data_IF_236322943240
#
_entry.id   IF_236322943240
#
_cell.length_a   1.000
_cell.length_b   1.000
_cell.length_c   1.000
_cell.angle_alpha   90.00
_cell.angle_beta   90.00
_cell.angle_gamma   90.00
#
_symmetry.space_group_name_H-M   'P 1'
#
loop_
_entity.id
_entity.type
_entity.pdbx_description
1 polymer ?
#
# COMPACT_ATOMS: atom_id res chain seq x y z
N UNK A 1 21.88 8.37 -25.43
CA UNK A 1 21.41 9.28 -24.27
C UNK A 1 20.53 8.96 -23.67
N UNK A 2 19.58 7.75 -23.35
CA UNK A 2 18.25 8.00 -23.15
C UNK A 2 18.38 8.59 -21.20
N UNK A 3 17.56 9.06 -21.68
CA UNK A 3 16.87 10.15 -20.02
C UNK A 3 16.57 8.98 -19.22
N UNK A 4 17.73 9.31 -18.07
CA UNK A 4 16.63 8.66 -16.85
C UNK A 4 15.54 8.07 -16.71
N UNK A 5 15.09 6.70 -16.20
CA UNK A 5 13.67 6.02 -16.24
C UNK A 5 13.41 6.23 -14.55
N UNK A 6 13.39 7.32 -14.07
CA UNK A 6 13.43 6.93 -12.62
C UNK A 6 11.91 7.46 -12.27
N UNK A 7 10.81 7.81 -13.05
CA UNK A 7 9.39 8.13 -12.57
C UNK A 7 8.80 7.28 -13.24
N UNK A 8 8.89 5.88 -13.11
CA UNK A 8 7.79 4.81 -14.31
C UNK A 8 7.21 4.48 -13.41
N UNK A 9 7.02 4.43 -12.20
CA UNK A 9 6.20 4.47 -10.78
C UNK A 9 5.70 5.58 -9.77
N UNK A 10 5.65 6.60 -10.37
CA UNK A 10 5.38 7.89 -9.70
C UNK A 10 4.00 8.11 -9.46
N UNK A 11 3.28 7.97 -9.90
CA UNK A 11 1.95 8.49 -10.36
C UNK A 11 0.96 6.89 -9.30
N UNK A 12 1.57 6.00 -9.48
CA UNK A 12 0.91 5.05 -9.07
C UNK A 12 1.15 4.92 -7.54
N UNK A 13 2.32 4.85 -6.92
CA UNK A 13 2.42 5.25 -5.62
C UNK A 13 1.90 6.72 -5.27
N UNK A 14 1.44 7.58 -5.74
CA UNK A 14 0.81 8.51 -5.79
C UNK A 14 -0.71 8.06 -5.20
N UNK A 15 -1.05 7.69 -6.03
CA UNK A 15 -2.58 6.86 -6.13
C UNK A 15 -2.75 5.90 -4.83
N UNK A 16 -2.00 5.00 -4.81
CA UNK A 16 -2.30 4.41 -3.60
C UNK A 16 -1.69 5.08 -2.06
N UNK A 17 -0.73 5.74 -2.04
CA UNK A 17 -0.50 6.30 -0.75
C UNK A 17 -1.64 7.54 -0.52
N UNK A 18 -2.05 7.81 -1.55
CA UNK A 18 -3.25 8.75 -1.31
C UNK A 18 -4.62 8.13 -0.82
N UNK A 19 -4.78 6.87 -1.12
CA UNK A 19 -5.79 5.77 -0.67
C UNK A 19 -5.40 5.65 0.61
N UNK A 20 -4.32 5.26 1.18
CA UNK A 20 -3.85 5.10 2.37
C UNK A 20 -3.59 5.77 3.48
N UNK A 21 -3.53 7.05 2.63
CA UNK A 21 -3.45 8.01 3.65
C UNK A 21 -4.97 8.87 4.16
N UNK A 22 -6.19 8.78 2.84
CA UNK A 22 -7.36 9.17 3.06
C UNK A 22 -8.04 8.02 3.92
N UNK A 23 -7.79 6.72 3.48
CA UNK A 23 -8.73 5.99 4.52
C UNK A 23 -8.25 5.90 6.32
N UNK A 24 -7.19 6.27 6.71
CA UNK A 24 -6.84 6.67 7.72
C UNK A 24 -6.99 7.94 8.54
N UNK A 25 -7.65 8.76 7.48
CA UNK A 25 -7.96 10.41 8.00
C UNK A 25 -9.55 10.37 8.69
N UNK A 26 -10.43 10.17 7.52
CA UNK A 26 -11.88 10.92 7.25
C UNK A 26 -12.25 9.70 6.49
N UNK A 27 -11.52 8.68 5.44
CA UNK A 27 -12.26 7.57 4.62
C UNK A 27 -13.00 8.22 3.54
N UNK A 28 -13.19 9.70 3.71
CA UNK A 28 -14.06 10.38 2.66
C UNK A 28 -12.98 10.44 1.57
N UNK A 29 -12.89 10.03 0.07
CA UNK A 29 -12.39 10.36 -1.22
C UNK A 29 -11.39 9.01 -1.05
N UNK A 30 -11.30 8.63 -0.05
CA UNK A 30 -10.07 7.27 -0.62
C UNK A 30 -10.43 6.13 -1.59
N UNK A 31 -11.70 6.08 -1.63
CA UNK A 31 -12.72 4.69 -2.77
C UNK A 31 -12.29 5.80 -4.23
N UNK A 32 -11.83 6.92 -3.88
CA UNK A 32 -11.86 7.76 -5.47
C UNK A 32 -10.12 7.61 -5.82
N UNK A 33 -9.58 7.42 -5.13
CA UNK A 33 -7.98 7.37 -5.39
C UNK A 33 -8.07 5.99 -5.72
N UNK A 34 -8.46 4.84 -5.54
CA UNK A 34 -8.49 3.36 -5.51
C UNK A 34 -9.21 3.65 -7.17
N UNK A 35 -10.27 3.90 -6.89
CA UNK A 35 -11.09 3.88 -8.81
C UNK A 35 -10.25 4.31 -9.58
N UNK A 36 -9.48 5.69 -9.26
CA UNK A 36 -8.29 6.31 -10.38
C UNK A 36 -7.42 5.41 -10.47
N UNK A 37 -6.71 4.54 -9.64
CA UNK A 37 -5.50 3.81 -10.15
C UNK A 37 -6.27 2.50 -11.16
N UNK A 38 -7.26 1.80 -10.42
CA UNK A 38 -8.14 0.76 -11.48
C UNK A 38 -8.30 1.21 -12.51
N UNK A 39 -8.76 2.27 -12.91
CA UNK A 39 -8.58 3.16 -14.34
C UNK A 39 -7.25 3.02 -15.20
N UNK A 40 -6.68 3.97 -14.49
CA UNK A 40 -5.28 4.14 -14.81
C UNK A 40 -4.30 2.60 -15.63
N UNK A 41 -4.70 1.53 -14.53
CA UNK A 41 -4.21 -0.14 -14.98
C UNK A 41 -4.94 -0.21 -16.40
N UNK A 42 -6.16 0.17 -16.89
CA UNK A 42 -7.15 -0.58 -17.95
C UNK A 42 -6.66 0.53 -18.73
N UNK A 43 -7.07 1.68 -18.85
CA UNK A 43 -6.46 2.98 -20.11
C UNK A 43 -5.28 3.45 -20.26
N UNK A 44 -4.49 3.64 -19.07
CA UNK A 44 -3.68 4.70 -19.07
C UNK A 44 -2.37 4.02 -18.80
N UNK A 45 -2.08 2.65 -19.19
CA UNK A 45 -1.44 1.70 -19.25
C UNK A 45 -1.58 0.52 -20.60
N UNK A 46 -1.69 0.85 -21.19
CA UNK A 46 -2.09 0.40 -22.26
C UNK A 46 -1.03 0.23 -23.23
N UNK A 47 -0.05 0.27 -23.66
CA UNK A 47 1.07 -0.04 -24.34
C UNK A 47 1.92 -0.82 -23.69
N UNK A 48 2.48 -1.62 -24.67
CA UNK A 48 3.79 -2.70 -24.52
C UNK A 48 4.71 -2.51 -23.58
N UNK A 49 5.29 -1.25 -23.49
CA UNK A 49 6.54 -0.72 -23.16
C UNK A 49 5.92 -0.68 -21.61
N UNK A 50 4.85 -0.76 -20.76
CA UNK A 50 4.46 -0.41 -19.40
C UNK A 50 3.53 -1.58 -19.13
N UNK A 51 4.80 -2.92 -19.08
CA UNK A 51 4.14 -3.69 -18.83
C UNK A 51 4.34 -3.97 -17.74
N UNK A 52 5.47 -3.45 -16.85
CA UNK A 52 6.19 -3.47 -15.91
C UNK A 52 4.96 -2.46 -14.17
N UNK A 53 5.22 -1.20 -14.80
CA UNK A 53 4.33 -0.09 -14.34
C UNK A 53 2.71 -1.02 -14.40
N UNK A 54 2.69 -1.68 -15.25
CA UNK A 54 0.81 -2.71 -15.42
C UNK A 54 1.04 -3.36 -13.77
N UNK A 55 1.77 -4.29 -13.77
CA UNK A 55 2.16 -5.55 -12.96
C UNK A 55 2.31 -4.99 -11.78
N UNK A 56 2.84 -4.01 -11.67
CA UNK A 56 2.93 -3.19 -10.30
C UNK A 56 1.63 -2.60 -9.78
N UNK A 57 0.86 -1.92 -10.60
CA UNK A 57 -0.14 -1.15 -10.38
C UNK A 57 -1.45 -2.32 -9.78
N UNK A 58 -1.13 -3.37 -10.55
CA UNK A 58 -2.24 -4.32 -10.46
C UNK A 58 -2.20 -5.13 -9.28
N UNK A 59 -0.81 -5.72 -8.66
CA UNK A 59 -0.40 -6.17 -7.62
C UNK A 59 -0.94 -5.01 -6.17
N UNK A 60 -0.93 -3.56 -6.31
CA UNK A 60 -1.21 -2.57 -5.41
C UNK A 60 -2.81 -2.67 -5.26
N UNK A 61 -3.52 -2.63 -6.11
CA UNK A 61 -4.38 -3.26 -6.52
C UNK A 61 -5.30 -4.09 -5.95
N UNK A 62 -4.43 -5.01 -5.98
CA UNK A 62 -4.93 -6.88 -5.10
C UNK A 62 -5.07 -6.38 -3.52
N UNK A 63 -3.55 -5.91 -3.47
CA UNK A 63 -3.17 -5.39 -1.66
C UNK A 63 -4.48 -4.93 -1.17
N UNK A 64 -5.13 -3.55 -2.18
CA UNK A 64 -6.56 -3.05 -1.58
C UNK A 64 -7.68 -3.87 -1.55
N UNK A 65 -7.45 -4.68 -2.31
CA UNK A 65 -9.02 -5.44 -2.51
C UNK A 65 -9.05 -6.64 -1.09
N UNK A 66 -7.62 -7.31 -0.71
CA UNK A 66 -7.74 -8.14 0.52
C UNK A 66 -7.43 -6.88 1.61
N UNK A 67 -7.28 -6.06 1.68
CA UNK A 67 -7.38 -4.68 2.56
C UNK A 67 -9.13 -4.58 3.05
N UNK A 68 -9.62 -4.15 2.12
CA UNK A 68 -10.91 -3.75 2.16
C UNK A 68 -11.98 -4.82 2.57
N UNK A 69 -11.76 -6.01 1.88
CA UNK A 69 -12.27 -7.18 1.87
C UNK A 69 -12.35 -8.05 3.34
N UNK A 70 -11.16 -7.91 3.97
CA UNK A 70 -10.97 -8.29 5.49
C UNK A 70 -10.97 -7.29 6.35
N UNK A 71 -11.44 -5.99 6.29
CA UNK A 71 -11.20 -4.86 6.86
C UNK A 71 -10.41 -4.27 7.86
N UNK A 72 -8.85 -4.62 6.88
CA UNK A 72 -7.24 -4.52 6.98
C UNK A 72 -6.84 -3.26 6.53
N UNK A 73 -7.48 -2.51 6.31
CA UNK A 73 -6.87 -0.90 5.54
C UNK A 73 -6.24 -0.52 6.32
N UNK A 74 -6.34 -0.72 7.61
CA UNK A 74 -5.81 -0.11 8.58
C UNK A 74 -4.25 -0.79 8.79
N UNK A 75 -3.85 -1.66 8.70
CA UNK A 75 -2.59 -2.58 8.55
C UNK A 75 -1.62 -2.34 7.12
N UNK A 76 -2.09 -1.25 5.82
CA UNK A 76 -1.80 -0.63 4.82
C UNK A 76 -0.14 0.13 5.14
N UNK A 77 0.79 -0.22 4.58
CA UNK A 77 2.23 0.72 4.73
C UNK A 77 2.25 1.46 3.36
N UNK A 78 2.44 3.00 3.52
CA UNK A 78 2.40 4.11 2.08
C UNK A 78 4.16 2.96 1.46
N UNK A 79 4.02 3.35 0.46
CA UNK A 79 5.15 2.85 -0.50
C UNK A 79 6.36 4.11 -1.50
N UNK A 80 7.46 4.00 -1.32
CA UNK A 80 8.25 4.60 -2.53
C UNK A 80 9.21 5.22 -1.07
N UNK A 81 9.81 6.25 -1.24
CA UNK A 81 10.44 7.19 0.17
C UNK A 81 9.25 7.48 1.48
N UNK A 82 8.38 7.77 1.16
CA UNK A 82 7.42 8.11 2.15
C UNK A 82 7.00 6.98 3.17
N UNK A 83 6.55 5.77 2.33
CA UNK A 83 6.96 4.00 2.80
C UNK A 83 7.97 3.55 3.65
N UNK A 84 9.31 4.32 3.32
CA UNK A 84 10.64 3.60 4.05
C UNK A 84 11.04 4.21 5.31
N UNK A 85 10.23 5.59 5.36
CA UNK A 85 10.63 6.86 6.64
C UNK A 85 9.40 6.32 7.17
N UNK A 86 8.26 5.67 7.32
CA UNK A 86 7.07 5.34 7.85
C UNK A 86 7.38 3.59 8.21
N UNK A 87 7.84 2.64 7.97
CA UNK A 87 8.34 1.98 8.49
C UNK A 87 8.76 1.81 9.42
N UNK A 88 10.10 2.60 9.93
CA UNK A 88 10.87 2.18 10.39
C UNK A 88 10.06 2.98 12.10
N UNK A 89 9.57 4.06 11.50
CA UNK A 89 8.88 4.72 12.45
C UNK A 89 7.49 4.38 13.23
N UNK A 90 6.72 3.87 11.99
CA UNK A 90 5.63 3.24 12.49
C UNK A 90 5.42 1.83 13.20
N UNK A 91 6.57 1.22 12.55
CA UNK A 91 6.54 -0.21 13.33
C UNK A 91 6.50 -0.07 14.21
N UNK A 92 7.10 0.31 15.02
CA UNK A 92 7.92 0.75 16.68
C UNK A 92 6.38 1.21 17.00
N UNK A 93 5.98 1.94 16.90
CA UNK A 93 4.69 3.25 17.23
C UNK A 93 3.68 1.99 17.53
N UNK A 94 3.44 0.95 16.17
CA UNK A 94 2.34 0.20 16.17
C UNK A 94 2.34 -0.96 17.12
N UNK A 95 3.78 -1.31 17.40
CA UNK A 95 3.82 -2.65 18.37
C UNK A 95 3.75 -2.00 19.96
N UNK A 96 3.77 -0.65 19.94
CA UNK A 96 3.82 -0.01 21.43
C UNK A 96 2.24 -0.04 21.55
N UNK A 97 1.85 0.51 20.37
CA UNK A 97 0.04 0.60 20.70
C UNK A 97 -0.14 -0.86 21.12
N UNK A 98 0.04 -1.83 20.66
CA UNK A 98 -0.51 -3.13 20.81
C UNK A 98 -0.34 -3.64 21.92
N UNK A 99 0.69 -3.47 22.87
CA UNK A 99 1.07 -3.57 24.00
C UNK A 99 0.60 -2.54 24.71
N UNK A 100 -0.11 -1.69 24.73
CA UNK A 100 -0.88 -0.66 25.45
C UNK A 100 -1.95 -1.08 25.35
N UNK A 101 -2.98 -1.43 23.93
CA UNK A 101 -3.78 -2.28 24.04
C UNK A 101 -4.34 -3.74 24.68
N UNK A 102 -3.04 -3.41 25.53
CA UNK A 102 -3.05 -5.37 26.66
C UNK A 102 -2.79 -6.61 25.38
N UNK A 103 -2.44 -6.31 24.61
CA UNK A 103 -1.62 -7.66 23.63
C UNK A 103 -0.77 -8.29 24.14
N UNK A 104 -0.97 -9.52 24.44
CA UNK A 104 0.21 -10.71 24.73
C UNK A 104 1.19 -10.31 23.44
N UNK A 105 2.89 -10.86 23.72
CA UNK A 105 3.47 -11.29 22.66
C UNK A 105 3.32 -11.80 21.65
N UNK A 106 2.41 -13.13 21.45
CA UNK A 106 2.04 -13.82 20.47
C UNK A 106 0.90 -13.20 19.58
N UNK A 107 0.16 -12.71 20.39
CA UNK A 107 -0.71 -11.76 19.29
C UNK A 107 -0.34 -10.30 18.76
N UNK A 108 0.96 -9.63 19.56
CA UNK A 108 1.46 -9.19 18.95
C UNK A 108 2.14 -9.26 17.43
N UNK A 109 2.80 -10.42 17.64
CA UNK A 109 3.56 -11.44 16.61
C UNK A 109 3.17 -11.59 15.78
N UNK A 110 1.83 -12.09 15.64
CA UNK A 110 0.66 -12.85 14.55
C UNK A 110 -0.09 -11.49 13.81
N UNK A 111 -0.08 -10.10 14.73
CA UNK A 111 -0.66 -8.77 14.33
C UNK A 111 0.98 -7.71 13.46
N UNK A 112 2.12 -8.45 13.29
CA UNK A 112 3.07 -7.67 12.89
C UNK A 112 3.07 -9.12 11.57
N UNK A 113 2.84 -10.32 11.42
CA UNK A 113 3.58 -11.17 10.74
C UNK A 113 2.24 -10.80 9.86
N UNK A 114 0.77 -10.59 10.16
CA UNK A 114 -0.69 -10.31 8.76
C UNK A 114 -0.25 -9.00 8.46
N UNK A 115 0.15 -7.73 8.85
CA UNK A 115 0.61 -6.66 8.55
C UNK A 115 1.78 -6.56 7.58
N UNK A 116 2.78 -7.83 7.30
CA UNK A 116 3.75 -7.67 7.29
C UNK A 116 3.35 -8.75 5.74
N UNK A 117 2.48 -9.71 5.68
CA UNK A 117 2.19 -10.49 4.78
C UNK A 117 1.01 -9.81 3.54
N UNK A 118 0.25 -8.82 4.37
CA UNK A 118 -0.69 -8.07 3.50
C UNK A 118 0.65 -7.44 2.24
N UNK A 119 1.39 -6.75 2.64
CA UNK A 119 2.12 -5.53 2.16
C UNK A 119 3.31 -6.41 1.31
N UNK A 120 3.86 -7.23 1.61
CA UNK A 120 4.58 -8.01 0.87
C UNK A 120 4.77 -9.38 0.92
N UNK A 121 3.82 -10.08 1.02
CA UNK A 121 3.31 -11.19 0.62
C UNK A 121 2.71 -12.12 -0.31
N UNK A 122 2.40 -10.97 -1.58
CA UNK A 122 2.07 -11.17 -2.28
C UNK A 122 3.29 -10.90 -3.70
N UNK A 123 4.23 -11.35 -3.64
CA UNK A 123 5.68 -10.91 -4.67
C UNK A 123 5.91 -12.59 -5.10
N UNK A 124 4.63 -12.99 -5.91
CA UNK A 124 5.09 -14.35 -6.24
C UNK A 124 4.94 -14.14 -7.88
#
# INVERSE_FOLDING_TARGET
MARKNSNNFEFILYLYNEFVSKHRSTGKEARMYWHILDKYIEVGLSKKSQTAEKKYAQKLVAIIREAVGEWNTHLLILKGEEGEKEYQENMKSYIERLYRLGHDEQSVMESIIKKLKLNYGNDN
#
